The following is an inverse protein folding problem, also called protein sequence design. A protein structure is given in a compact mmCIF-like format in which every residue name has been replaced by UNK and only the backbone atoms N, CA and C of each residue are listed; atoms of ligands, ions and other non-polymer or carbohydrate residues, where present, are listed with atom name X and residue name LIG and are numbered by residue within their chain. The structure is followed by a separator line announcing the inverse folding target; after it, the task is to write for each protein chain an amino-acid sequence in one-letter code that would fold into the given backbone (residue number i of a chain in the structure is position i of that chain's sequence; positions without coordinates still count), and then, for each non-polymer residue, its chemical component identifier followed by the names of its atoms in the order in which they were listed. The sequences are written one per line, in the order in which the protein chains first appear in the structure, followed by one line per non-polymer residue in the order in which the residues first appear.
data_IF_134319459072
#
_entry.id   IF_134319459072
#
_cell.length_a   1.000
_cell.length_b   1.000
_cell.length_c   1.000
_cell.angle_alpha   90.00
_cell.angle_beta   90.00
_cell.angle_gamma   90.00
#
_symmetry.space_group_name_H-M   'P 1'
#
loop_
_entity.id
_entity.type
_entity.pdbx_description
1 polymer ?
#
# COMPACT_ATOMS: atom_id res chain seq x y z
N UNK A 1 -34.44 58.68 -0.65
CA UNK A 1 -33.51 58.39 -1.06
C UNK A 1 -32.29 58.15 0.44
N UNK A 2 -31.69 57.34 0.02
CA UNK A 2 -31.35 56.02 -0.69
C UNK A 2 -31.03 54.77 -0.07
N UNK A 3 -31.61 53.54 -0.02
CA UNK A 3 -31.28 52.14 0.69
C UNK A 3 -30.15 52.00 -0.20
N UNK A 4 -29.15 51.60 0.63
CA UNK A 4 -27.81 50.98 -0.39
C UNK A 4 -27.38 49.73 0.00
N UNK A 5 -28.49 48.84 -0.62
CA UNK A 5 -27.75 47.50 -0.86
C UNK A 5 -26.84 47.20 -1.17
N UNK A 6 -25.71 46.85 -0.67
CA UNK A 6 -24.48 46.11 -0.71
C UNK A 6 -24.25 44.47 -0.29
N UNK A 7 -25.00 44.00 -0.55
CA UNK A 7 -24.86 42.90 -1.07
C UNK A 7 -23.65 41.68 -0.95
N UNK A 8 -24.10 41.21 0.85
CA UNK A 8 -23.34 39.86 1.21
C UNK A 8 -21.99 39.71 0.00
N UNK A 9 -21.20 39.45 0.89
CA UNK A 9 -20.40 39.08 0.34
C UNK A 9 -20.06 37.29 1.36
N UNK A 10 -20.90 36.67 0.10
CA UNK A 10 -21.11 35.61 0.28
C UNK A 10 -19.21 34.82 -0.38
N UNK A 11 -18.72 34.59 0.83
CA UNK A 11 -17.13 33.84 0.38
C UNK A 11 -17.85 32.03 0.36
N UNK A 12 -17.64 32.14 -1.16
CA UNK A 12 -17.34 30.60 -1.40
C UNK A 12 -15.89 30.40 -1.07
N UNK A 13 -16.04 30.16 -0.09
CA UNK A 13 -14.98 28.75 0.85
C UNK A 13 -15.42 27.97 -0.12
N UNK A 14 -14.41 28.20 -1.65
CA UNK A 14 -14.50 26.40 -2.30
C UNK A 14 -13.12 25.85 -1.79
N UNK A 15 -13.83 24.87 -0.06
CA UNK A 15 -13.16 23.85 0.45
C UNK A 15 -12.52 22.92 -1.20
N UNK A 16 -11.44 23.32 -1.50
CA UNK A 16 -10.64 22.46 -2.22
C UNK A 16 -10.32 21.83 -0.80
N UNK A 17 -11.06 20.20 -1.29
CA UNK A 17 -11.12 19.10 -0.44
C UNK A 17 -9.71 18.29 -1.49
N UNK A 18 -8.53 18.63 -1.32
CA UNK A 18 -7.47 17.70 -1.67
C UNK A 18 -8.05 16.42 -2.40
N UNK A 19 -8.09 16.05 -3.43
CA UNK A 19 -8.46 14.92 -4.01
C UNK A 19 -7.34 13.76 -2.93
N UNK A 20 -7.77 13.58 -2.08
CA UNK A 20 -6.27 12.81 -1.57
C UNK A 20 -6.33 11.39 -1.32
N UNK A 21 -5.69 10.57 -2.45
CA UNK A 21 -5.91 8.99 -2.42
C UNK A 21 -5.26 8.67 -1.12
N UNK A 22 -6.23 7.65 -1.10
CA UNK A 22 -5.68 7.50 0.47
C UNK A 22 -6.17 5.86 0.06
N UNK A 23 -4.72 5.05 0.69
CA UNK A 23 -4.28 3.69 0.27
C UNK A 23 -5.24 3.28 2.09
N UNK A 24 -4.97 2.04 2.11
CA UNK A 24 -5.53 1.29 3.58
C UNK A 24 -4.02 0.18 3.83
N UNK A 25 -3.45 -0.21 4.36
CA UNK A 25 -2.43 -1.64 4.76
C UNK A 25 -2.67 -1.90 5.72
N UNK A 26 -2.72 -3.38 6.34
CA UNK A 26 -2.57 -3.88 7.12
C UNK A 26 -1.70 -4.96 7.63
N UNK A 27 -1.18 -5.23 9.05
CA UNK A 27 -0.91 -7.08 9.11
C UNK A 27 -1.75 -7.16 10.47
N UNK A 28 -1.62 -8.48 10.35
CA UNK A 28 -2.43 -9.28 11.64
C UNK A 28 -1.95 -10.83 11.75
N UNK A 29 -1.91 -10.46 13.12
CA UNK A 29 -1.39 -11.72 13.61
C UNK A 29 -2.16 -12.79 14.75
N UNK A 30 -2.78 -13.42 13.95
CA UNK A 30 -3.97 -14.98 14.82
C UNK A 30 -3.37 -15.82 14.72
N UNK A 31 -4.62 -16.75 14.40
CA UNK A 31 -3.83 -18.15 14.45
C UNK A 31 -3.31 -18.00 13.19
N UNK A 32 -3.59 -17.63 11.78
CA UNK A 32 -2.77 -16.92 10.73
C UNK A 32 -2.56 -15.76 10.86
N UNK A 33 -1.59 -15.84 9.75
CA UNK A 33 -0.59 -14.42 9.82
C UNK A 33 -1.27 -14.07 8.58
N UNK A 34 -1.53 -12.92 8.08
CA UNK A 34 -2.31 -12.16 6.98
C UNK A 34 -1.89 -10.68 6.56
N UNK A 35 -1.84 -10.40 5.71
CA UNK A 35 -1.32 -9.32 5.49
C UNK A 35 -2.47 -8.63 4.11
N UNK A 36 -2.45 -7.46 4.38
CA UNK A 36 -3.39 -7.00 2.97
C UNK A 36 -3.42 -5.48 2.09
N UNK A 37 -3.28 -4.95 1.44
CA UNK A 37 -3.78 -3.79 1.29
C UNK A 37 -5.16 -3.23 0.18
N UNK A 38 -5.45 -2.02 0.62
CA UNK A 38 -6.02 -1.08 -1.06
C UNK A 38 -4.87 -0.18 -1.30
N UNK A 39 -4.92 -0.62 -2.69
CA UNK A 39 -4.28 0.44 -3.45
C UNK A 39 -5.64 1.40 -4.22
N UNK A 40 -5.25 2.62 -3.43
CA UNK A 40 -6.42 3.85 -3.80
C UNK A 40 -5.33 4.92 -4.84
N UNK A 41 -6.22 4.95 -5.71
CA UNK A 41 -5.38 5.77 -6.60
C UNK A 41 -6.64 6.01 -7.67
N UNK A 42 -5.74 7.18 -8.59
CA UNK A 42 -6.47 7.77 -9.59
C UNK A 42 -6.70 6.01 -10.89
N UNK A 43 -7.82 6.53 -11.75
CA UNK A 43 -7.49 5.38 -12.46
C UNK A 43 -6.06 5.32 -13.76
N UNK A 44 -5.19 4.19 -13.08
CA UNK A 44 -4.13 3.80 -14.16
C UNK A 44 -3.92 2.87 -14.40
N UNK A 45 -2.85 2.26 -15.31
CA UNK A 45 -2.53 0.95 -15.81
C UNK A 45 -1.73 0.50 -14.65
N UNK A 46 -2.44 -1.14 -13.84
CA UNK A 46 -1.70 -2.10 -13.08
C UNK A 46 -0.74 -2.65 -13.72
N UNK A 47 0.44 -3.44 -13.46
CA UNK A 47 1.31 -4.48 -13.43
C UNK A 47 1.57 -5.47 -12.43
N UNK A 48 1.42 -6.66 -12.10
CA UNK A 48 1.60 -7.29 -11.49
C UNK A 48 2.98 -8.19 -11.85
N UNK A 49 4.25 -8.56 -10.95
CA UNK A 49 5.20 -9.32 -11.74
C UNK A 49 5.67 -10.05 -10.47
N UNK A 50 6.32 -10.75 -10.73
CA UNK A 50 7.81 -11.34 -9.31
C UNK A 50 8.71 -11.39 -10.06
N UNK A 51 10.12 -10.62 -9.50
CA UNK A 51 11.15 -10.63 -9.69
C UNK A 51 12.28 -11.80 -8.39
N UNK A 52 12.93 -12.45 -9.13
CA UNK A 52 14.17 -12.64 -8.83
C UNK A 52 15.65 -12.45 -8.60
N UNK A 53 15.39 -12.31 -7.30
CA UNK A 53 17.11 -11.63 -7.05
C UNK A 53 17.70 -11.86 -5.63
N UNK A 54 18.89 -12.50 -5.50
CA UNK A 54 19.72 -13.11 -4.52
C UNK A 54 18.93 -14.45 -4.31
N UNK A 55 18.14 -14.92 -5.40
CA UNK A 55 17.79 -16.31 -4.79
C UNK A 55 16.45 -15.97 -4.48
N UNK A 56 15.80 -14.78 -3.98
CA UNK A 56 14.77 -14.41 -3.34
C UNK A 56 13.44 -14.16 -4.05
N UNK A 57 12.30 -14.99 -4.37
CA UNK A 57 11.21 -13.97 -4.97
C UNK A 57 10.06 -13.18 -4.37
N UNK A 58 10.12 -11.82 -5.33
CA UNK A 58 9.81 -11.00 -5.16
C UNK A 58 8.27 -10.68 -5.50
N UNK A 59 7.38 -10.71 -5.10
CA UNK A 59 5.97 -10.37 -5.89
C UNK A 59 5.36 -9.12 -5.99
N UNK A 60 5.26 -8.34 -6.83
CA UNK A 60 5.24 -6.58 -6.74
C UNK A 60 4.18 -6.27 -7.75
N UNK A 61 2.83 -5.62 -6.83
CA UNK A 61 2.00 -4.86 -7.41
C UNK A 61 2.79 -3.11 -7.47
N UNK A 62 2.73 -2.94 -8.72
CA UNK A 62 3.10 -1.79 -9.69
C UNK A 62 2.18 -0.89 -10.22
N UNK A 63 2.10 0.14 -10.56
CA UNK A 63 1.58 1.05 -11.43
C UNK A 63 2.60 2.19 -12.34
N UNK A 64 1.79 2.42 -13.46
CA UNK A 64 2.43 2.95 -14.16
C UNK A 64 3.02 4.92 -13.30
N UNK A 65 4.08 4.90 -13.37
CA UNK A 65 4.12 6.35 -12.93
C UNK A 65 4.07 7.62 -13.87
N UNK A 66 2.81 8.31 -13.89
CA UNK A 66 2.63 9.58 -14.56
C UNK A 66 3.45 10.31 -14.82
N UNK A 67 4.20 10.93 -13.61
CA UNK A 67 5.54 12.00 -13.32
C UNK A 67 6.15 11.72 -14.52
N UNK A 68 6.82 10.44 -14.58
CA UNK A 68 7.88 10.53 -15.25
C UNK A 68 7.87 10.26 -17.00
N UNK A 69 6.30 10.17 -17.58
CA UNK A 69 6.31 9.87 -18.94
C UNK A 69 7.24 11.07 -20.18
N UNK A 70 7.14 11.80 -19.25
CA UNK A 70 8.08 13.18 -20.05
C UNK A 70 9.13 12.65 -20.25
N UNK A 71 9.79 12.03 -19.58
CA UNK A 71 11.42 11.96 -19.77
C UNK A 71 11.27 10.75 -20.11
N UNK A 72 12.06 10.48 -21.15
CA UNK A 72 12.73 9.33 -22.01
C UNK A 72 13.36 8.20 -21.28
N UNK A 73 13.67 8.09 -20.18
CA UNK A 73 14.19 7.44 -19.15
C UNK A 73 13.33 6.45 -18.66
N UNK A 74 12.05 7.10 -18.15
CA UNK A 74 11.06 6.79 -17.38
C UNK A 74 9.69 6.48 -18.07
N UNK A 75 9.55 6.69 -19.18
CA UNK A 75 9.00 6.60 -20.46
C UNK A 75 8.35 4.84 -20.37
N UNK A 76 7.18 4.42 -19.28
CA UNK A 76 6.58 2.98 -19.21
C UNK A 76 7.20 2.56 -18.15
N UNK A 77 7.93 3.74 -16.75
CA UNK A 77 7.93 3.19 -15.64
C UNK A 77 7.15 2.69 -15.30
N UNK A 78 6.94 1.59 -14.51
CA UNK A 78 5.97 1.18 -13.02
C UNK A 78 6.70 1.20 -12.09
N UNK A 79 6.42 2.01 -11.25
CA UNK A 79 6.74 1.77 -10.05
C UNK A 79 6.07 1.10 -8.74
N UNK A 80 6.97 0.01 -7.79
CA UNK A 80 6.44 -0.49 -6.69
C UNK A 80 5.96 -0.19 -5.89
N UNK A 81 4.48 -0.84 -5.64
CA UNK A 81 4.01 -0.25 -4.17
C UNK A 81 3.92 -1.29 -2.99
N UNK A 82 3.46 -1.98 -3.58
CA UNK A 82 3.03 -3.32 -2.45
C UNK A 82 3.51 -4.41 -2.72
N UNK A 83 4.20 -5.45 -2.37
CA UNK A 83 4.43 -6.74 -2.30
C UNK A 83 4.95 -7.55 -1.32
N UNK A 84 5.75 -8.71 -1.38
CA UNK A 84 5.88 -10.00 -0.17
C UNK A 84 7.02 -10.40 -1.36
N UNK A 85 8.10 -11.11 -0.27
CA UNK A 85 9.02 -12.09 -0.96
C UNK A 85 8.80 -13.43 -0.63
N UNK A 86 9.27 -14.10 -1.02
CA UNK A 86 9.29 -15.80 -0.46
C UNK A 86 9.77 -16.06 0.74
N UNK A 87 10.35 -15.09 1.61
CA UNK A 87 10.67 -15.04 3.35
C UNK A 87 9.53 -14.56 3.78
N UNK A 88 8.10 -14.37 3.19
CA UNK A 88 7.45 -14.13 3.75
C UNK A 88 7.20 -12.21 4.87
N UNK A 89 8.64 -11.42 4.42
CA UNK A 89 8.50 -10.47 4.14
C UNK A 89 7.47 -9.62 3.54
N UNK A 90 6.99 -8.64 4.30
CA UNK A 90 5.33 -7.90 3.50
C UNK A 90 5.92 -6.12 3.37
N UNK A 91 5.81 -5.81 2.19
CA UNK A 91 5.85 -4.16 2.58
C UNK A 91 4.79 -3.58 1.47
N UNK A 92 4.08 -1.98 2.45
CA UNK A 92 3.16 -1.18 1.11
C UNK A 92 3.66 -0.04 1.46
N UNK A 93 3.75 0.55 0.74
CA UNK A 93 4.38 1.89 0.12
C UNK A 93 3.32 2.62 -0.17
N UNK A 94 2.83 3.82 0.76
CA UNK A 94 1.88 4.84 0.57
C UNK A 94 2.11 5.52 0.56
N UNK A 95 1.65 6.83 -0.08
CA UNK A 95 1.41 8.59 0.34
C UNK A 95 0.93 8.62 1.62
N UNK A 96 1.68 9.77 2.52
CA UNK A 96 1.33 10.03 3.07
C UNK A 96 1.28 11.61 3.89
N UNK A 97 -0.02 12.07 4.35
CA UNK A 97 0.23 13.36 4.63
C UNK A 97 0.13 13.99 5.95
N UNK A 98 0.28 15.04 6.24
CA UNK A 98 1.01 16.14 5.15
C UNK A 98 1.70 16.24 4.64
N UNK A 99 1.78 16.30 3.09
CA UNK A 99 3.47 16.51 2.83
C UNK A 99 4.20 17.48 3.04
N UNK A 100 5.45 16.69 3.22
CA UNK A 100 6.85 17.13 3.54
C UNK A 100 7.20 17.57 2.20
N UNK A 101 8.00 18.85 2.57
CA UNK A 101 8.59 19.49 1.25
C UNK A 101 10.12 18.73 0.94
N UNK A 102 9.81 17.33 -0.40
CA UNK A 102 10.80 17.14 -0.66
C UNK A 102 12.47 17.66 -1.03
N UNK A 103 13.77 16.66 -1.01
CA UNK A 103 14.65 17.38 -1.29
C UNK A 103 15.05 16.65 -2.72
N UNK A 104 15.73 18.05 -3.78
CA UNK A 104 15.60 18.00 -4.90
C UNK A 104 16.82 16.65 -5.05
N UNK A 105 18.03 16.95 -4.55
CA UNK A 105 18.89 15.97 -4.53
C UNK A 105 19.45 15.31 -3.36
N UNK A 106 19.64 14.05 -3.45
CA UNK A 106 20.28 12.98 -2.59
C UNK A 106 21.64 13.54 -1.96
N UNK A 107 22.54 13.62 -0.68
CA UNK A 107 23.70 13.82 -0.32
C UNK A 107 24.08 12.78 -0.33
N UNK A 108 25.67 12.54 0.03
CA UNK A 108 26.46 11.44 0.73
C UNK A 108 25.28 10.64 1.83
N UNK A 109 25.40 9.64 1.77
CA UNK A 109 24.32 8.61 2.95
C UNK A 109 23.27 9.04 2.92
N UNK A 110 22.46 9.77 2.15
CA UNK A 110 21.27 9.63 2.05
C UNK A 110 20.18 8.98 1.46
N UNK A 111 18.84 8.63 1.62
CA UNK A 111 18.53 7.86 0.54
C UNK A 111 17.32 8.19 0.52
N UNK A 112 16.14 8.00 -0.80
CA UNK A 112 14.84 7.77 -0.42
C UNK A 112 14.49 7.30 0.67
N UNK A 113 13.16 7.57 1.16
CA UNK A 113 12.50 6.65 1.86
C UNK A 113 11.52 5.48 1.19
N UNK A 114 11.69 6.23 0.59
CA UNK A 114 10.54 4.94 -0.70
C UNK A 114 11.67 4.06 -1.18
N UNK A 115 12.53 4.22 -1.14
CA UNK A 115 13.57 2.92 -1.40
C UNK A 115 13.50 2.39 -0.52
N UNK A 116 13.18 2.22 0.77
CA UNK A 116 13.32 1.27 1.24
C UNK A 116 12.30 -0.06 1.10
N UNK A 117 11.58 0.32 0.36
CA UNK A 117 10.65 -1.03 -0.49
C UNK A 117 11.82 -2.25 -1.06
N UNK A 118 12.91 -1.69 -1.81
CA UNK A 118 13.65 -2.69 -2.01
C UNK A 118 14.09 -3.32 -0.91
N UNK A 119 14.15 -3.25 0.16
CA UNK A 119 14.04 -4.12 1.34
C UNK A 119 13.87 -5.43 0.90
N UNK A 120 12.68 -5.74 0.65
CA UNK A 120 12.01 -6.96 -0.56
C UNK A 120 12.87 -8.05 -0.94
N UNK A 121 13.86 -7.00 -1.87
CA UNK A 121 14.89 -8.32 -2.43
C UNK A 121 15.83 -8.53 -1.77
N UNK A 122 16.59 -8.04 -0.16
CA UNK A 122 17.42 -8.52 0.51
C UNK A 122 17.42 -8.34 1.57
N UNK A 123 16.46 -8.34 2.14
CA UNK A 123 16.16 -8.57 3.36
C UNK A 123 14.93 -9.62 3.61
N UNK A 124 15.07 -10.62 4.91
CA UNK A 124 14.54 -11.68 5.17
C UNK A 124 13.12 -11.54 6.00
N UNK A 125 13.23 -10.19 6.88
CA UNK A 125 12.13 -10.19 7.88
C UNK A 125 12.43 -8.73 8.26
N UNK A 126 11.28 -8.60 9.22
CA UNK A 126 11.34 -7.04 9.88
C UNK A 126 12.88 -6.42 10.50
N UNK A 127 13.22 -7.23 10.99
CA UNK A 127 14.80 -6.82 12.23
C UNK A 127 16.01 -6.91 10.98
N UNK A 128 15.84 -7.56 9.89
CA UNK A 128 17.07 -7.06 9.22
C UNK A 128 16.45 -5.82 8.18
N UNK A 129 15.31 -5.28 7.81
CA UNK A 129 15.33 -3.93 7.76
C UNK A 129 15.73 -3.03 8.24
N UNK A 130 15.23 -3.30 10.24
CA UNK A 130 15.33 -2.50 11.10
C UNK A 130 16.99 -2.20 11.48
N UNK A 131 17.72 -3.16 10.63
CA UNK A 131 19.76 -3.12 10.82
C UNK A 131 20.00 -2.23 9.64
N UNK A 132 19.19 -2.32 8.34
CA UNK A 132 19.26 -1.03 7.26
C UNK A 132 19.06 0.05 7.55
N UNK A 133 17.76 0.53 8.44
CA UNK A 133 17.75 1.48 8.19
C UNK A 133 18.50 2.65 9.01
N UNK A 134 19.68 2.32 10.00
CA UNK A 134 20.21 3.72 10.61
C UNK A 134 21.60 4.16 10.22
N UNK A 135 22.14 3.18 9.12
CA UNK A 135 22.95 3.78 8.21
C UNK A 135 22.74 4.76 7.27
N UNK A 136 21.59 5.19 7.15
CA UNK A 136 20.45 5.69 6.37
C UNK A 136 20.67 7.06 6.45
N UNK A 137 20.61 8.43 5.71
CA UNK A 137 19.47 9.51 6.34
C UNK A 137 18.50 9.52 5.56
N UNK A 138 17.12 8.81 5.67
CA UNK A 138 16.05 8.65 5.03
C UNK A 138 15.76 9.98 5.04
N UNK A 139 14.88 10.64 3.45
CA UNK A 139 14.41 11.93 3.39
C UNK A 139 13.14 11.80 2.00
N UNK A 140 12.31 12.46 2.37
CA UNK A 140 11.29 12.53 1.10
C UNK A 140 11.95 13.16 -0.47
N UNK A 141 11.56 12.38 -1.41
CA UNK A 141 11.85 13.15 -2.56
C UNK A 141 10.76 13.84 -3.26
N UNK A 142 11.01 14.74 -4.25
CA UNK A 142 9.98 16.07 -4.48
C UNK A 142 8.75 15.46 -4.74
N UNK A 143 7.17 15.39 -4.50
CA UNK A 143 6.55 15.24 -4.80
C UNK A 143 5.85 14.50 -3.12
N UNK A 144 4.67 13.90 -3.80
CA UNK A 144 3.76 13.38 -2.53
C UNK A 144 5.18 12.47 -1.30
N UNK A 145 4.81 12.47 -0.62
CA UNK A 145 5.40 12.19 0.81
C UNK A 145 5.21 10.49 0.48
N UNK A 146 5.80 9.89 1.26
CA UNK A 146 5.38 8.63 1.33
C UNK A 146 6.04 7.84 2.76
N UNK A 147 5.75 6.51 3.27
CA UNK A 147 6.05 5.84 4.28
C UNK A 147 5.74 4.19 3.69
N UNK A 148 6.23 3.47 4.62
CA UNK A 148 6.44 2.01 4.53
C UNK A 148 5.79 1.28 5.97
N UNK A 149 4.91 0.59 5.75
CA UNK A 149 4.57 -0.82 6.64
C UNK A 149 5.63 -1.78 5.86
N UNK A 150 6.58 -2.62 6.89
CA UNK A 150 6.78 -3.37 7.02
C UNK A 150 6.08 -4.77 7.77
N UNK A 151 6.06 -6.08 7.33
CA UNK A 151 5.23 -7.39 8.71
C UNK A 151 6.13 -8.35 8.25
N UNK A 152 6.23 -9.00 9.05
CA UNK A 152 7.27 -10.43 8.59
C UNK A 152 6.53 -11.63 9.87
N UNK A 153 6.73 -12.88 8.88
CA UNK A 153 6.65 -13.83 10.17
C UNK A 153 6.73 -14.27 11.39
N UNK A 154 7.63 -13.57 11.79
CA UNK A 154 8.05 -13.91 12.75
C UNK A 154 7.56 -12.98 14.52
N UNK A 155 6.23 -12.30 13.96
CA UNK A 155 5.22 -11.50 14.19
C UNK A 155 5.81 -10.14 14.54
N UNK A 156 6.49 -9.82 13.62
CA UNK A 156 6.76 -8.48 14.01
C UNK A 156 6.49 -7.70 12.42
N UNK A 157 5.59 -6.44 13.70
CA UNK A 157 5.24 -5.08 11.77
C UNK A 157 5.91 -4.02 12.46
N UNK A 158 6.28 -2.96 11.49
CA UNK A 158 6.56 -1.67 11.81
C UNK A 158 5.86 -0.34 10.44
N UNK A 159 5.53 0.57 11.06
CA UNK A 159 5.63 1.54 10.41
C UNK A 159 7.03 2.52 9.80
N UNK A 160 7.44 2.82 8.99
CA UNK A 160 8.82 3.65 8.84
C UNK A 160 8.82 5.55 8.17
N UNK A 161 8.78 6.03 9.16
CA UNK A 161 8.36 7.70 8.10
C UNK A 161 9.21 8.73 8.37
N UNK A 162 9.54 9.32 7.92
CA UNK A 162 10.79 10.69 8.07
C UNK A 162 9.78 12.24 7.58
N UNK A 163 10.79 13.03 8.36
CA UNK A 163 9.90 14.59 8.24
C UNK A 163 11.12 15.52 7.47
N UNK A 164 12.53 14.24 7.06
CA UNK A 164 13.73 15.10 6.41
C UNK A 164 14.29 15.16 7.64
N UNK A 165 14.29 14.92 8.77
CA UNK A 165 14.97 15.27 9.71
C UNK A 165 15.21 14.25 10.42
N UNK A 166 14.25 13.55 10.77
CA UNK A 166 14.13 12.53 11.96
C UNK A 166 13.66 10.93 11.41
N UNK A 167 14.20 9.85 11.38
CA UNK A 167 13.80 8.63 10.62
C UNK A 167 12.79 8.27 12.05
N UNK A 168 11.52 7.90 11.71
CA UNK A 168 11.05 7.59 13.09
C UNK A 168 9.90 5.82 12.68
N UNK A 169 10.50 5.08 13.40
CA UNK A 169 10.12 4.05 13.60
C UNK A 169 8.55 3.82 14.83
N UNK A 170 7.26 3.30 13.64
CA UNK A 170 6.22 2.94 14.88
C UNK A 170 6.45 1.48 15.01
N UNK A 171 6.50 0.90 15.98
CA UNK A 171 6.47 -0.44 16.39
C UNK A 171 5.10 -1.04 16.60
N UNK A 172 4.54 -2.35 16.12
CA UNK A 172 3.12 -2.97 16.65
C UNK A 172 3.18 -3.05 17.88
N UNK A 173 2.10 -2.42 18.78
CA UNK A 173 2.06 -2.70 20.34
C UNK A 173 0.75 -3.89 20.90
N UNK A 174 0.83 -4.50 19.74
CA UNK A 174 -0.40 -5.68 20.01
C UNK A 174 -0.35 -6.30 18.57
N UNK A 175 -1.42 -7.67 18.73
CA UNK A 175 -1.46 -8.51 17.23
C UNK A 175 -1.81 -8.19 16.01
N UNK A 176 -1.79 -6.86 15.89
CA UNK A 176 -2.02 -6.17 14.58
C UNK A 176 -1.67 -4.80 14.47
N UNK A 177 -1.45 -4.11 13.01
CA UNK A 177 -0.56 -3.00 12.64
C UNK A 177 -1.48 -2.27 11.32
N UNK A 178 -1.76 -1.75 11.69
CA UNK A 178 -2.32 -0.84 10.34
C UNK A 178 -2.20 0.86 9.87
N UNK A 179 -1.79 0.54 8.53
CA UNK A 179 -1.20 2.22 8.11
C UNK A 179 -2.35 2.28 7.08
N UNK A 180 -2.69 3.45 6.89
CA UNK A 180 -3.28 4.86 6.10
C UNK A 180 -2.03 5.88 6.10
N UNK A 181 -3.33 6.93 5.41
CA UNK A 181 -2.77 8.18 4.69
C UNK A 181 -1.96 9.09 5.72
N UNK A 182 -1.61 8.67 6.86
CA UNK A 182 -1.01 9.82 8.03
C UNK A 182 0.19 9.59 8.50
N UNK A 183 0.74 10.32 9.32
CA UNK A 183 2.15 9.77 10.26
C UNK A 183 1.57 8.92 11.58
N UNK A 184 1.71 7.54 11.03
CA UNK A 184 1.34 6.62 12.29
C UNK A 184 2.15 7.19 13.80
N UNK A 185 2.86 7.78 13.55
CA UNK A 185 3.94 8.09 15.09
C UNK A 185 2.79 9.25 15.73
N UNK A 186 2.59 10.28 14.33
CA UNK A 186 1.79 11.31 15.22
C UNK A 186 0.58 10.57 16.14
N UNK A 187 -0.26 9.42 15.89
CA UNK A 187 -1.25 9.10 16.59
C UNK A 187 -0.97 8.07 17.46
N UNK A 188 -0.02 7.63 17.28
CA UNK A 188 1.02 6.92 18.04
C UNK A 188 0.39 6.61 20.14
N UNK A 189 -0.67 5.75 20.44
CA UNK A 189 -0.93 6.04 21.49
C UNK A 189 -1.94 6.50 21.89
N UNK A 190 -2.58 7.44 20.88
CA UNK A 190 -3.68 8.24 20.90
C UNK A 190 -5.15 6.76 21.38
N UNK A 191 -6.25 7.61 21.95
CA UNK A 191 -7.56 6.89 21.17
C UNK A 191 -7.94 6.61 19.80
N UNK A 192 -8.58 5.72 19.69
CA UNK A 192 -9.20 5.36 18.26
C UNK A 192 -9.92 6.28 17.41
N UNK A 193 -11.20 7.14 18.44
CA UNK A 193 -11.19 8.15 18.16
C UNK A 193 -10.84 9.48 17.75
N UNK A 194 -9.56 9.37 18.27
CA UNK A 194 -9.11 11.02 18.44
C UNK A 194 -7.61 10.77 16.85
N UNK A 195 -7.62 9.75 16.53
CA UNK A 195 -7.13 9.63 15.23
C UNK A 195 -7.34 10.42 13.97
N UNK A 196 -6.89 11.65 13.44
CA UNK A 196 -7.13 12.02 12.47
C UNK A 196 -6.31 12.47 11.61
N UNK A 197 -6.74 12.55 10.20
CA UNK A 197 -5.74 13.15 9.17
C UNK A 197 -6.47 11.96 7.98
N UNK A 198 -5.34 11.83 6.40
CA UNK A 198 -6.29 11.74 5.49
C UNK A 198 -6.07 10.51 5.28
N UNK A 199 -7.34 9.58 5.24
CA UNK A 199 -7.58 7.91 5.55
C UNK A 199 -7.83 7.54 7.13
N UNK A 200 -8.08 8.36 8.13
CA UNK A 200 -8.19 8.19 9.16
C UNK A 200 -9.81 7.41 9.55
N UNK A 201 -10.52 8.01 8.93
CA UNK A 201 -12.21 7.10 9.14
C UNK A 201 -11.98 5.28 8.35
N UNK A 202 -11.33 5.30 7.44
CA UNK A 202 -11.12 4.09 7.28
C UNK A 202 -10.26 3.18 7.82
N UNK A 203 -8.43 3.86 8.20
CA UNK A 203 -8.30 3.13 9.85
C UNK A 203 -8.58 3.31 10.53
N UNK A 204 -9.63 4.08 10.97
CA UNK A 204 -10.49 3.26 12.41
C UNK A 204 -11.76 2.06 11.89
N UNK A 205 -11.91 2.06 10.44
CA UNK A 205 -13.15 1.05 10.32
C UNK A 205 -12.19 -0.56 10.47
N UNK A 206 -10.75 0.26 9.90
CA UNK A 206 -9.93 -0.98 9.58
C UNK A 206 -9.28 -2.05 11.26
N UNK A 207 -9.01 -1.01 12.20
CA UNK A 207 -8.82 -0.92 13.53
C UNK A 207 -9.83 -1.56 14.20
N UNK A 208 -11.16 -1.32 14.27
CA UNK A 208 -12.56 -2.01 14.58
C UNK A 208 -12.66 -3.29 14.14
N UNK A 209 -12.91 -3.70 13.05
CA UNK A 209 -12.53 -4.97 12.61
C UNK A 209 -11.44 -5.98 12.53
N UNK A 210 -10.42 -5.51 12.98
CA UNK A 210 -9.64 -5.98 13.33
C UNK A 210 -9.55 -6.89 14.87
N UNK A 211 -9.88 -5.54 15.68
CA UNK A 211 -10.33 -5.97 16.95
C UNK A 211 -10.97 -6.84 17.44
N UNK A 212 -12.40 -6.94 16.32
CA UNK A 212 -13.30 -7.74 16.72
C UNK A 212 -12.83 -9.43 15.88
N UNK A 213 -12.38 -9.99 14.87
CA UNK A 213 -11.82 -10.65 13.88
C UNK A 213 -10.49 -11.01 13.69
N UNK A 214 -9.71 -10.69 14.67
CA UNK A 214 -8.37 -11.27 14.89
C UNK A 214 -7.84 -12.42 14.78
N UNK A 215 -8.68 -12.96 16.12
CA UNK A 215 -8.16 -14.63 16.31
C UNK A 215 -8.23 -15.71 14.67
N UNK A 216 -9.51 -15.76 14.27
CA UNK A 216 -9.13 -16.06 13.23
C UNK A 216 -9.69 -15.71 11.79
N UNK A 217 -8.69 -15.11 11.33
CA UNK A 217 -8.58 -13.89 10.71
C UNK A 217 -7.36 -14.82 9.45
N UNK A 218 -8.79 -14.90 8.28
CA UNK A 218 -7.97 -15.36 6.66
C UNK A 218 -7.98 -14.59 5.57
N UNK A 219 -8.03 -15.43 4.79
CA UNK A 219 -8.13 -14.72 3.13
C UNK A 219 -9.30 -14.12 2.78
N UNK A 220 -10.91 -14.39 3.42
CA UNK A 220 -11.77 -14.10 3.71
C UNK A 220 -12.27 -12.76 4.54
N UNK A 221 -11.74 -12.84 5.71
CA UNK A 221 -11.70 -11.60 6.60
C UNK A 221 -10.72 -10.67 5.62
N UNK A 222 -9.62 -10.67 5.27
CA UNK A 222 -8.82 -10.33 4.81
C UNK A 222 -10.08 -9.36 3.45
N UNK A 223 -10.48 -9.89 2.83
CA UNK A 223 -11.21 -9.51 1.51
C UNK A 223 -12.23 -8.40 2.52
N UNK A 224 -13.25 -8.77 3.18
CA UNK A 224 -14.10 -8.58 3.97
C UNK A 224 -13.71 -6.94 4.63
N UNK A 225 -12.27 -7.26 5.29
CA UNK A 225 -11.76 -5.58 5.89
C UNK A 225 -11.74 -5.22 4.62
N UNK A 226 -10.79 -5.16 3.85
CA UNK A 226 -10.74 -4.42 2.34
C UNK A 226 -11.69 -3.73 2.09
N UNK A 227 -13.16 -4.34 1.44
CA UNK A 227 -14.13 -3.69 1.21
C UNK A 227 -14.74 -2.63 2.17
N UNK A 228 -14.49 -3.00 3.24
CA UNK A 228 -15.48 -2.06 4.38
C UNK A 228 -14.48 -0.45 4.38
N UNK A 229 -12.92 -0.40 4.04
CA UNK A 229 -12.10 0.25 3.90
C UNK A 229 -11.85 0.88 2.62
N UNK A 230 -12.61 0.81 1.36
CA UNK A 230 -12.65 1.00 0.03
C UNK A 230 -12.85 2.45 -0.29
N UNK A 231 -11.83 2.89 -0.71
CA UNK A 231 -12.27 4.23 -1.33
C UNK A 231 -12.56 4.43 -2.72
N UNK A 232 -13.73 5.22 -2.62
CA UNK A 232 -14.69 5.57 -3.56
C UNK A 232 -15.04 7.17 -3.70
N UNK A 233 -13.91 7.68 -3.51
CA UNK A 233 -13.67 9.56 -3.53
C UNK A 233 -14.03 9.56 -5.51
N UNK A 234 -14.64 10.86 -5.85
CA UNK A 234 -14.38 11.65 -6.98
C UNK A 234 -12.91 11.57 -7.48
N UNK A 235 -12.56 10.95 -8.34
CA UNK A 235 -11.11 10.61 -8.76
C UNK A 235 -10.22 9.98 -8.19
N UNK A 236 -10.73 9.07 -7.33
CA UNK A 236 -9.90 8.26 -6.51
C UNK A 236 -10.54 7.12 -5.93
N UNK A 237 -10.15 6.12 -6.43
CA UNK A 237 -11.03 4.40 -6.07
C UNK A 237 -10.41 3.49 -5.44
N UNK A 238 -10.72 2.10 -5.32
CA UNK A 238 -9.73 1.32 -5.21
C UNK A 238 -9.51 0.07 -6.37
N UNK A 239 -8.35 0.51 -6.88
CA UNK A 239 -8.03 -0.34 -8.39
C UNK A 239 -7.76 -1.54 -7.89
N UNK A 240 -6.98 -1.74 -6.73
CA UNK A 240 -6.61 -3.31 -6.54
C UNK A 240 -6.81 -3.52 -4.72
N UNK A 241 -7.23 -4.48 -4.36
CA UNK A 241 -7.20 -4.97 -2.98
C UNK A 241 -6.18 -6.34 -3.53
N UNK A 242 -5.28 -6.59 -2.19
CA UNK A 242 -4.36 -7.74 -1.89
C UNK A 242 -4.59 -8.49 -0.52
N UNK A 243 -4.47 -9.51 -0.69
CA UNK A 243 -4.33 -10.62 0.98
C UNK A 243 -3.61 -11.50 0.59
N UNK A 244 -2.18 -11.33 2.01
CA UNK A 244 -1.17 -12.16 1.58
C UNK A 244 -1.51 -13.16 2.43
N UNK A 245 -1.12 -14.44 2.21
CA UNK A 245 -0.88 -15.79 3.16
C UNK A 245 1.20 -15.74 3.11
N UNK A 246 1.66 -15.40 4.46
CA UNK A 246 3.40 -15.18 4.14
C UNK A 246 4.03 -16.50 4.51
N UNK A 247 3.48 -17.86 5.48
CA UNK A 247 4.20 -18.67 5.32
C UNK A 247 3.65 -19.72 4.32
N UNK A 248 2.35 -19.40 3.63
CA UNK A 248 2.10 -20.16 2.32
C UNK A 248 2.56 -19.65 1.26
N UNK A 249 2.98 -18.48 1.56
CA UNK A 249 4.13 -17.75 0.22
C UNK A 249 3.07 -17.76 -1.30
N UNK A 250 2.18 -17.30 -0.77
CA UNK A 250 0.67 -16.82 -1.35
C UNK A 250 0.17 -15.91 -1.56
N UNK A 251 -0.34 -14.89 -2.61
CA UNK A 251 -1.18 -13.88 -2.57
C UNK A 251 -2.04 -14.05 -2.94
N UNK A 252 -3.49 -13.24 -3.06
CA UNK A 252 -4.84 -12.99 -3.61
C UNK A 252 -4.99 -11.60 -3.51
N UNK A 253 -5.40 -11.95 -4.67
CA UNK A 253 -5.68 -10.46 -5.29
C UNK A 253 -6.85 -10.13 -6.50
N UNK A 254 -7.45 -8.56 -6.48
CA UNK A 254 -8.60 -8.34 -7.57
C UNK A 254 -8.36 -7.24 -7.60
N UNK A 255 -8.84 -6.68 -8.96
CA UNK A 255 -9.40 -5.20 -9.05
C UNK A 255 -10.54 -5.11 -9.87
N UNK A 256 -11.25 -6.32 -9.25
CA UNK A 256 -12.74 -6.18 -9.22
C UNK A 256 -13.38 -5.34 -7.93
N UNK A 257 -13.65 -4.35 -8.09
CA UNK A 257 -14.74 -3.39 -7.26
C UNK A 257 -15.50 -4.22 -6.42
N UNK A 258 -16.57 -5.49 -6.84
CA UNK A 258 -17.08 -5.59 -5.83
C UNK A 258 -16.09 -7.19 -5.66
N UNK A 259 -15.16 -7.88 -5.42
CA UNK A 259 -14.19 -8.33 -5.05
C UNK A 259 -14.64 -9.92 -5.28
N UNK A 260 -15.68 -10.20 -6.03
CA UNK A 260 -16.65 -11.49 -6.06
C UNK A 260 -15.39 -12.17 -6.80
N UNK A 261 -14.08 -11.39 -8.37
CA UNK A 261 -13.10 -12.15 -8.88
C UNK A 261 -12.51 -11.80 -8.27
N UNK A 262 -11.30 -13.10 -7.65
CA UNK A 262 -10.30 -13.04 -7.21
C UNK A 262 -8.87 -13.96 -7.94
N UNK A 263 -8.01 -13.40 -8.27
CA UNK A 263 -6.69 -14.40 -8.47
C UNK A 263 -5.63 -14.98 -6.83
N UNK A 264 -4.77 -16.01 -7.26
CA UNK A 264 -4.44 -16.17 -6.68
C UNK A 264 -2.32 -16.16 -7.50
N UNK A 265 -1.97 -15.67 -6.59
CA UNK A 265 -0.08 -15.69 -6.93
C UNK A 265 0.58 -16.69 -6.05
N UNK A 266 1.06 -17.79 -6.79
CA UNK A 266 2.09 -18.47 -6.05
C UNK A 266 3.71 -18.01 -5.87
N UNK A 267 4.46 -17.62 -4.90
CA UNK A 267 5.96 -17.23 -5.18
C UNK A 267 6.57 -17.94 -5.50
N UNK A 268 6.21 -19.78 -4.73
CA UNK A 268 7.16 -21.41 -5.45
C UNK A 268 6.70 -21.46 -6.58
N UNK A 269 5.81 -20.93 -7.08
CA UNK A 269 5.24 -21.84 -8.62
C UNK A 269 5.92 -20.97 -9.75
N UNK A 270 5.67 -19.56 -9.03
CA UNK A 270 6.09 -17.96 -9.71
C UNK A 270 4.40 -18.13 -11.53
N UNK A 271 3.63 -18.36 -10.43
CA UNK A 271 2.52 -18.16 -11.45
C UNK A 271 1.47 -17.19 -10.61
N UNK A 272 0.37 -16.44 -11.78
CA UNK A 272 -0.55 -16.12 -11.58
C UNK A 272 -2.05 -16.90 -11.95
N UNK A 273 -3.01 -17.36 -11.00
CA UNK A 273 -4.24 -18.03 -11.95
C UNK A 273 -5.43 -17.71 -11.08
N UNK A 274 -6.26 -17.75 -11.80
CA UNK A 274 -7.90 -18.07 -11.18
C UNK A 274 -8.30 -18.81 -10.37
N UNK A 275 -8.40 -18.33 -9.07
CA UNK A 275 -9.30 -18.51 -7.56
C UNK A 275 -10.44 -18.49 -7.19
N UNK A 276 -10.93 -17.51 -7.33
CA UNK A 276 -12.68 -17.67 -7.07
C UNK A 276 -13.19 -16.50 -8.53
N UNK A 277 -14.53 -16.74 -8.70
CA UNK A 277 -15.25 -16.36 -9.20
C UNK A 277 -15.06 -15.65 -11.25
N UNK A 278 -14.21 -16.58 -11.30
CA UNK A 278 -14.35 -16.95 -12.92
C UNK A 278 -15.05 -17.85 -13.13
N UNK A 279 -15.60 -17.85 -14.42
CA UNK A 279 -15.75 -18.89 -15.42
C UNK A 279 -15.03 -19.84 -15.93
N UNK A 280 -13.66 -19.82 -16.21
CA UNK A 280 -12.58 -20.60 -17.13
C UNK A 280 -11.53 -20.85 -15.34
N UNK A 281 -10.80 -21.64 -15.85
CA UNK A 281 -9.57 -21.83 -15.04
C UNK A 281 -8.18 -21.54 -15.53
N UNK A 282 -7.58 -20.14 -15.69
CA UNK A 282 -6.55 -19.78 -16.33
C UNK A 282 -5.15 -19.74 -15.36
N UNK A 283 -3.78 -19.97 -15.85
CA UNK A 283 -2.91 -19.44 -15.20
C UNK A 283 -2.18 -18.83 -16.45
N UNK A 284 -1.34 -18.19 -15.90
CA UNK A 284 -0.39 -17.20 -16.37
C UNK A 284 1.19 -17.09 -15.55
N UNK A 285 2.34 -17.68 -16.21
CA UNK A 285 3.71 -17.96 -15.80
C UNK A 285 3.67 -16.31 -15.04
N UNK A 286 4.35 -15.98 -13.89
CA UNK A 286 4.01 -14.62 -13.47
C UNK A 286 6.37 -14.39 -13.49
N UNK A 287 7.02 -13.56 -14.16
CA UNK A 287 8.16 -13.20 -14.29
C UNK A 287 8.71 -11.59 -14.37
N UNK A 288 10.26 -11.39 -14.51
CA UNK A 288 9.87 -9.50 -14.60
C UNK A 288 9.30 -8.61 -14.83
N UNK A 289 8.58 -9.49 -16.42
CA UNK A 289 7.94 -8.44 -17.26
C UNK A 289 6.75 -8.23 -16.89
N UNK A 290 6.34 -9.09 -16.08
CA UNK A 290 5.23 -8.91 -15.68
C UNK A 290 3.63 -8.93 -16.37
N UNK A 291 2.87 -8.71 -16.17
CA UNK A 291 1.81 -8.86 -17.11
C UNK A 291 0.34 -7.59 -16.24
N UNK A 292 -0.03 -6.90 -17.08
CA UNK A 292 -0.89 -5.76 -16.89
C UNK A 292 -2.57 -6.14 -16.47
N UNK A 293 -2.71 -6.03 -15.42
CA UNK A 293 -3.76 -5.97 -14.88
C UNK A 293 -5.21 -6.52 -15.88
N UNK A 294 -5.18 -5.38 -17.25
CA UNK A 294 -6.04 -5.33 -17.95
C UNK A 294 -6.04 -6.43 -18.81
N UNK A 295 -4.71 -6.80 -19.07
CA UNK A 295 -4.58 -7.92 -20.01
C UNK A 295 -4.79 -9.18 -19.35
N UNK A 296 -4.71 -9.21 -18.05
CA UNK A 296 -4.60 -10.23 -17.33
C UNK A 296 -6.55 -10.78 -17.14
N UNK A 297 -7.14 -9.72 -16.66
CA UNK A 297 -8.58 -9.82 -16.75
C UNK A 297 -8.71 -10.39 -18.60
N UNK A 298 -8.80 -10.09 -19.56
CA UNK A 298 -8.78 -9.66 -20.86
C UNK A 298 -8.87 -11.85 -20.84
N UNK A 299 -7.50 -12.40 -20.87
CA UNK A 299 -7.75 -13.61 -20.57
C UNK A 299 -8.99 -14.55 -19.93
N UNK A 300 -9.15 -14.15 -18.91
CA UNK A 300 -10.52 -14.86 -18.06
C UNK A 300 -12.13 -14.42 -18.41
N UNK A 301 -12.15 -13.58 -19.16
CA UNK A 301 -12.97 -12.97 -19.68
C UNK A 301 -13.36 -13.21 -21.41
N UNK A 302 -12.93 -14.20 -22.34
CA UNK A 302 -12.32 -14.49 -23.12
C UNK A 302 -14.19 -14.14 -24.73
#
# INVERSE_FOLDING_TARGET
MKLKISLLSVLFVFCWVPLACACTGFAVYGEQIVYGMNFDYFSIPLKFLIESRGGMNVFHLAFLYEKTQDDPRFRNYYAKTCGMNDRGLFCSCQEVEPYVQGLESLGEGEGDIGDQYDALETCTCVDDVRRLIPSTRWVQSPGPSVHNLFADTGGHAMVTETDNRDHVITDMGGDFLVMANFPNHAMAGKPLDEVVGVGAERYRRAHTYLAAHKQSFGVSQGFDLLGQVVCDDPGCTTLCSMVCLPRERTIYLTTDPKMEKIWKVSLGRNVIETDRGYAASIQHPLGHEGILAADLESMACP
#
